data_IF_376857710929
#
_entry.id   IF_376857710929
#
_cell.length_a   1.000
_cell.length_b   1.000
_cell.length_c   1.000
_cell.angle_alpha   90.00
_cell.angle_beta   90.00
_cell.angle_gamma   90.00
#
_symmetry.space_group_name_H-M   'P 1'
#
loop_
_entity.id
_entity.type
_entity.pdbx_description
1 polymer ?
#
# COMPACT_ATOMS: atom_id res chain seq x y z
N UNK A 1 10.37 -42.66 1.04
CA UNK A 1 9.78 -42.40 -0.20
C UNK A 1 7.93 -42.42 0.03
N UNK A 2 8.12 -41.11 -0.84
CA UNK A 2 7.55 -40.15 -0.73
C UNK A 2 5.97 -40.37 -1.12
N UNK A 3 5.16 -39.83 -0.34
CA UNK A 3 3.78 -40.24 -0.48
C UNK A 3 3.12 -39.69 -1.90
N UNK A 4 2.07 -40.74 -2.55
CA UNK A 4 1.34 -39.86 -3.99
C UNK A 4 0.58 -38.74 -3.50
N UNK A 5 0.75 -38.34 -2.12
CA UNK A 5 -0.80 -37.04 -1.94
C UNK A 5 0.23 -35.65 -1.82
N UNK A 6 1.85 -35.68 -1.92
CA UNK A 6 2.98 -34.70 -1.16
C UNK A 6 3.17 -34.79 -3.30
N UNK A 7 2.84 -35.70 -3.99
CA UNK A 7 3.15 -35.09 -5.50
C UNK A 7 1.90 -34.55 -6.09
N UNK A 8 0.88 -34.78 -5.75
CA UNK A 8 -0.78 -34.60 -6.50
C UNK A 8 -0.92 -32.98 -5.93
N UNK A 9 -0.41 -32.57 -4.94
CA UNK A 9 -1.06 -31.22 -4.53
C UNK A 9 0.25 -30.13 -5.09
N UNK A 10 1.20 -30.10 -5.24
CA UNK A 10 1.43 -29.07 -6.16
C UNK A 10 1.90 -27.98 -5.27
N UNK A 11 2.22 -28.08 -3.84
CA UNK A 11 2.36 -27.10 -3.08
C UNK A 11 3.45 -27.46 -1.96
N UNK A 12 4.53 -26.76 -2.55
CA UNK A 12 5.41 -26.44 -1.63
C UNK A 12 5.37 -25.28 -0.90
N UNK A 13 4.17 -25.23 -0.54
CA UNK A 13 3.69 -24.08 0.41
C UNK A 13 5.04 -24.42 1.40
N UNK A 14 5.57 -23.62 2.09
CA UNK A 14 6.55 -23.52 3.23
C UNK A 14 5.17 -24.18 4.94
N UNK A 15 4.69 -24.33 5.37
CA UNK A 15 3.93 -24.99 6.20
C UNK A 15 3.93 -23.73 7.27
N UNK A 16 3.15 -23.02 7.44
CA UNK A 16 2.88 -22.04 8.47
C UNK A 16 3.46 -22.25 9.36
N UNK A 17 4.15 -21.15 10.14
CA UNK A 17 4.82 -21.36 11.70
C UNK A 17 3.97 -21.99 12.96
N UNK A 18 2.53 -21.92 12.81
CA UNK A 18 1.82 -22.64 13.50
C UNK A 18 1.49 -23.84 12.99
N UNK A 19 2.01 -24.03 12.27
CA UNK A 19 1.90 -25.71 12.30
C UNK A 19 3.37 -26.37 12.31
N UNK A 20 4.35 -25.54 11.71
CA UNK A 20 5.75 -26.11 12.30
C UNK A 20 5.62 -26.32 14.35
N UNK A 21 5.17 -25.38 14.57
CA UNK A 21 5.35 -25.23 16.04
C UNK A 21 4.41 -26.44 16.59
N UNK A 22 3.56 -27.25 15.75
CA UNK A 22 3.14 -28.21 16.40
C UNK A 22 3.72 -29.64 16.32
N UNK A 23 4.51 -29.74 15.55
CA UNK A 23 5.41 -31.12 15.34
C UNK A 23 7.43 -30.70 15.63
N UNK A 24 7.33 -29.91 16.51
CA UNK A 24 8.35 -29.65 17.36
C UNK A 24 8.37 -29.84 18.94
N UNK A 25 8.53 -30.84 19.92
CA UNK A 25 8.50 -30.90 21.23
C UNK A 25 9.62 -29.30 22.03
N UNK A 26 9.16 -28.53 22.46
CA UNK A 26 9.46 -27.42 23.34
C UNK A 26 10.14 -26.11 22.13
N UNK A 27 9.37 -26.14 21.10
CA UNK A 27 9.61 -25.37 19.90
C UNK A 27 9.80 -23.87 20.57
N UNK A 28 9.02 -23.06 21.45
CA UNK A 28 9.45 -21.84 22.34
C UNK A 28 10.59 -21.70 22.78
N UNK A 29 10.94 -22.47 23.86
CA UNK A 29 12.23 -22.08 24.32
C UNK A 29 13.20 -22.72 23.21
N UNK A 30 13.37 -23.56 22.59
CA UNK A 30 14.25 -23.38 21.22
C UNK A 30 14.60 -22.28 20.67
N UNK A 31 13.08 -22.07 20.27
CA UNK A 31 13.27 -20.69 19.05
C UNK A 31 13.91 -19.46 19.87
N UNK A 32 13.29 -19.40 21.35
CA UNK A 32 13.82 -18.14 22.40
C UNK A 32 15.49 -18.32 22.28
N UNK A 33 15.73 -19.44 22.81
CA UNK A 33 17.52 -19.93 22.60
C UNK A 33 18.16 -19.41 21.58
N UNK A 34 17.68 -19.91 20.38
CA UNK A 34 18.65 -19.48 19.10
C UNK A 34 18.36 -17.92 19.34
N UNK A 35 17.41 -17.07 18.97
CA UNK A 35 17.25 -16.17 19.23
C UNK A 35 17.93 -15.21 20.02
N UNK A 36 18.34 -15.31 21.28
CA UNK A 36 18.84 -15.06 21.69
C UNK A 36 20.69 -15.38 21.92
N UNK A 37 20.94 -16.38 20.63
CA UNK A 37 22.17 -16.70 20.46
C UNK A 37 22.78 -16.14 19.21
N UNK A 38 21.54 -15.72 18.30
CA UNK A 38 21.73 -15.09 17.15
C UNK A 38 21.52 -13.08 17.24
N UNK A 39 20.66 -12.74 18.56
CA UNK A 39 20.80 -11.45 19.19
C UNK A 39 22.38 -11.36 19.69
N UNK A 40 23.03 -12.02 20.12
CA UNK A 40 23.98 -12.06 21.14
C UNK A 40 23.69 -11.52 22.78
N UNK A 41 22.26 -11.49 23.19
CA UNK A 41 22.14 -10.96 24.09
C UNK A 41 22.65 -11.37 25.72
N UNK A 42 23.50 -12.67 25.52
CA UNK A 42 24.26 -13.22 26.56
C UNK A 42 25.44 -12.39 26.15
N UNK A 43 26.06 -11.66 25.62
CA UNK A 43 27.09 -10.86 25.30
C UNK A 43 28.30 -11.70 24.85
N UNK A 44 28.38 -12.84 23.84
CA UNK A 44 29.23 -14.41 24.19
C UNK A 44 30.52 -13.64 23.45
N UNK A 45 31.83 -13.84 23.26
CA UNK A 45 32.87 -13.74 22.15
C UNK A 45 32.57 -14.38 20.85
N UNK A 46 33.16 -13.12 19.71
CA UNK A 46 32.70 -13.57 18.34
C UNK A 46 32.99 -15.40 18.37
N UNK A 47 34.21 -15.83 18.46
CA UNK A 47 34.98 -17.11 18.46
C UNK A 47 33.69 -17.83 19.01
N UNK A 48 33.57 -17.85 20.09
CA UNK A 48 32.76 -18.68 21.24
C UNK A 48 30.81 -19.13 20.53
N UNK A 49 30.81 -17.74 20.25
CA UNK A 49 29.03 -17.51 19.26
C UNK A 49 29.20 -18.45 18.13
N UNK A 50 30.50 -18.16 17.12
CA UNK A 50 30.65 -19.19 15.89
C UNK A 50 30.11 -20.45 16.07
N UNK A 51 31.23 -20.92 17.39
CA UNK A 51 31.30 -22.25 17.80
C UNK A 51 29.74 -22.94 18.28
N UNK A 52 29.61 -22.60 19.20
CA UNK A 52 27.96 -22.64 19.06
C UNK A 52 27.11 -22.75 18.08
N UNK A 53 26.96 -21.82 17.52
CA UNK A 53 26.02 -21.67 15.81
C UNK A 53 26.44 -22.55 14.82
N UNK A 54 27.90 -23.38 15.05
CA UNK A 54 28.12 -24.53 14.01
C UNK A 54 27.13 -25.72 14.43
N UNK A 55 27.63 -25.79 16.01
CA UNK A 55 27.01 -26.90 16.41
C UNK A 55 25.58 -27.21 16.48
N UNK A 56 24.70 -25.82 16.73
CA UNK A 56 23.59 -25.82 16.60
C UNK A 56 23.19 -26.11 15.19
N UNK A 57 23.81 -25.37 14.13
CA UNK A 57 23.78 -26.03 12.56
C UNK A 57 23.84 -27.42 12.12
N UNK A 58 24.26 -28.27 12.97
CA UNK A 58 24.77 -29.44 12.29
C UNK A 58 22.88 -30.22 13.22
N UNK A 59 22.32 -29.83 13.83
CA UNK A 59 20.67 -30.57 14.22
C UNK A 59 19.83 -30.91 13.25
N UNK A 60 19.01 -31.43 13.08
CA UNK A 60 17.67 -31.33 12.38
C UNK A 60 16.69 -30.20 12.90
N UNK A 61 16.49 -29.41 13.76
CA UNK A 61 15.68 -29.03 13.76
C UNK A 61 15.70 -27.16 13.51
N UNK A 62 17.36 -26.96 13.43
CA UNK A 62 18.15 -25.31 13.14
C UNK A 62 17.61 -24.81 12.00
N UNK A 63 17.47 -25.90 10.75
CA UNK A 63 16.98 -24.92 9.61
C UNK A 63 15.56 -24.26 9.50
N UNK A 64 14.37 -25.37 10.35
CA UNK A 64 13.14 -24.69 10.69
C UNK A 64 13.15 -23.90 11.79
N UNK A 65 14.15 -24.33 12.56
CA UNK A 65 14.02 -22.30 13.71
C UNK A 65 14.49 -21.36 13.08
N UNK A 66 15.67 -21.83 12.74
CA UNK A 66 16.19 -20.49 12.20
C UNK A 66 15.19 -19.92 10.45
N UNK A 67 14.63 -20.66 9.92
CA UNK A 67 13.98 -20.10 8.68
C UNK A 67 12.48 -19.41 9.74
N UNK A 68 12.28 -19.35 11.00
CA UNK A 68 11.08 -18.85 11.37
C UNK A 68 11.75 -17.29 12.32
N UNK A 69 12.76 -17.35 12.90
CA UNK A 69 13.77 -16.34 13.01
C UNK A 69 13.54 -15.17 12.06
N UNK A 70 14.11 -15.72 10.35
CA UNK A 70 13.92 -14.81 10.04
C UNK A 70 13.48 -14.49 9.31
N UNK A 71 12.10 -15.37 9.31
CA UNK A 71 10.85 -14.69 8.51
C UNK A 71 10.25 -13.14 10.02
N UNK A 72 9.82 -13.73 11.44
CA UNK A 72 10.09 -12.55 12.15
C UNK A 72 10.46 -11.48 11.90
N UNK A 73 11.77 -11.56 11.54
CA UNK A 73 12.71 -10.47 11.33
C UNK A 73 12.49 -9.42 10.09
N UNK A 74 11.86 -10.60 8.94
CA UNK A 74 11.62 -9.72 7.90
C UNK A 74 9.83 -9.19 7.85
N UNK A 75 9.17 -10.12 8.82
CA UNK A 75 8.07 -9.03 9.12
C UNK A 75 8.10 -7.89 9.99
N UNK A 76 8.65 -8.24 11.02
CA UNK A 76 9.09 -7.02 11.70
C UNK A 76 9.64 -5.53 11.04
N UNK A 77 10.50 -6.03 10.37
CA UNK A 77 11.21 -4.65 9.27
C UNK A 77 10.04 -4.25 8.11
N UNK A 78 9.30 -5.48 7.54
CA UNK A 78 8.45 -4.61 6.37
C UNK A 78 6.88 -4.17 7.29
N UNK A 79 6.42 -4.60 8.75
CA UNK A 79 5.54 -3.68 9.43
C UNK A 79 5.98 -2.34 9.85
N UNK A 80 7.07 -2.10 10.04
CA UNK A 80 7.65 -0.67 10.31
C UNK A 80 7.91 -0.08 9.56
N UNK A 81 8.54 -0.74 8.52
CA UNK A 81 8.13 0.27 6.76
C UNK A 81 6.85 0.47 5.93
N UNK A 82 6.01 1.35 6.39
CA UNK A 82 5.18 2.02 5.87
C UNK A 82 5.49 3.18 4.99
N UNK A 83 4.73 2.40 3.57
CA UNK A 83 5.48 3.39 2.42
C UNK A 83 4.07 4.45 2.52
N UNK A 84 4.29 6.06 2.13
CA UNK A 84 3.45 6.73 1.65
C UNK A 84 2.04 6.34 1.33
N UNK A 85 2.00 6.05 0.17
CA UNK A 85 0.92 5.36 -1.15
C UNK A 85 -0.09 4.49 0.20
N UNK A 86 -0.10 4.22 0.93
CA UNK A 86 -1.28 3.66 1.80
C UNK A 86 -2.31 4.79 2.00
N UNK A 87 -2.07 6.09 2.09
CA UNK A 87 -2.57 7.43 3.13
C UNK A 87 -3.75 7.29 2.06
N UNK A 88 -3.06 7.48 0.62
CA UNK A 88 -3.86 8.18 -0.26
C UNK A 88 -4.51 6.98 -1.64
N UNK A 89 -4.32 5.48 -1.40
CA UNK A 89 -4.82 4.36 -2.12
C UNK A 89 -5.49 3.72 -1.14
N UNK A 90 -6.99 3.36 -1.12
CA UNK A 90 -7.57 2.26 -0.25
C UNK A 90 -6.89 1.08 -0.65
N UNK A 91 -6.39 -0.02 0.19
CA UNK A 91 -6.38 -1.29 0.39
C UNK A 91 -7.21 -1.89 0.66
N UNK A 92 -7.43 -3.05 0.16
CA UNK A 92 -8.33 -4.22 0.43
C UNK A 92 -7.75 -5.73 0.42
N UNK A 93 -8.25 -6.56 0.92
CA UNK A 93 -7.68 -7.87 0.85
C UNK A 93 -8.46 -9.13 -0.19
N UNK A 94 -8.19 -9.46 -0.51
CA UNK A 94 -9.03 -10.73 -1.74
C UNK A 94 -8.36 -12.14 -1.15
N UNK A 95 -9.35 -12.79 -1.07
CA UNK A 95 -9.14 -14.49 -0.85
C UNK A 95 -8.50 -15.44 -2.50
N UNK A 96 -9.17 -15.31 -3.35
CA UNK A 96 -9.50 -15.45 -4.40
C UNK A 96 -8.34 -15.06 -5.60
N UNK A 97 -7.56 -15.74 -6.23
CA UNK A 97 -7.40 -14.94 -7.87
C UNK A 97 -7.60 -14.82 -8.51
N UNK A 98 -9.13 -15.42 -8.82
CA UNK A 98 -10.18 -15.36 -10.02
C UNK A 98 -10.43 -13.96 -10.45
N UNK A 99 -10.69 -13.11 -11.23
CA UNK A 99 -10.87 -11.94 -11.31
C UNK A 99 -12.61 -11.92 -11.11
N UNK A 100 -13.28 -13.03 -10.47
CA UNK A 100 -15.04 -12.72 -10.38
C UNK A 100 -14.72 -13.34 -8.80
N UNK A 101 -13.50 -13.65 -7.88
CA UNK A 101 -13.86 -13.90 -6.55
C UNK A 101 -13.99 -12.63 -5.85
N UNK A 102 -13.85 -11.54 -6.04
CA UNK A 102 -15.05 -10.41 -5.29
C UNK A 102 -15.09 -9.40 -5.95
N UNK A 103 -16.02 -9.44 -6.81
CA UNK A 103 -16.79 -8.10 -7.92
C UNK A 103 -17.41 -7.05 -6.40
N UNK A 104 -16.24 -5.96 -6.15
CA UNK A 104 -16.45 -4.33 -5.65
C UNK A 104 -17.87 -4.67 -6.04
N UNK A 105 -19.34 -4.94 -5.30
CA UNK A 105 -20.14 -3.97 -5.38
C UNK A 105 -20.77 -2.92 -4.25
N UNK A 106 -20.30 -2.32 -5.71
CA UNK A 106 -20.89 -0.67 -4.91
C UNK A 106 -22.57 -0.68 -5.19
N UNK A 107 -23.30 -0.07 -4.14
CA UNK A 107 -24.88 0.26 -4.34
C UNK A 107 -24.68 1.75 -4.69
N UNK A 108 -25.19 1.83 -5.43
CA UNK A 108 -26.15 3.53 -5.63
C UNK A 108 -27.24 3.87 -5.23
N UNK A 109 -27.62 5.30 -5.08
CA UNK A 109 -28.71 5.48 -5.02
C UNK A 109 -29.32 5.75 -3.40
N UNK A 110 -28.77 5.42 -2.76
CA UNK A 110 -29.36 5.14 -1.20
C UNK A 110 -28.74 6.75 -0.60
N UNK A 111 -27.51 7.16 -0.81
CA UNK A 111 -26.70 8.43 -0.56
C UNK A 111 -27.67 9.47 -0.77
N UNK A 112 -28.90 9.45 -1.53
CA UNK A 112 -29.30 10.80 -2.19
C UNK A 112 -30.43 11.74 -1.17
N UNK A 113 -30.81 12.70 -1.08
CA UNK A 113 -31.69 13.49 -0.38
C UNK A 113 -32.99 12.96 0.03
N UNK A 114 -33.10 12.43 1.39
CA UNK A 114 -34.26 11.57 2.07
C UNK A 114 -35.36 12.63 1.16
N UNK A 115 -36.94 12.07 1.13
CA UNK A 115 -37.85 13.12 0.69
C UNK A 115 -38.84 12.65 2.20
N UNK A 116 -39.23 14.49 2.22
CA UNK A 116 -39.54 14.71 3.49
C UNK A 116 -41.20 13.65 3.35
N UNK A 117 -41.21 12.95 4.72
CA UNK A 117 -42.19 12.30 4.94
C UNK A 117 -43.76 12.94 5.50
N UNK A 118 -44.83 12.92 5.36
CA UNK A 118 -46.02 13.87 5.74
C UNK A 118 -46.43 12.66 7.57
N UNK A 119 -46.99 13.45 8.45
CA UNK A 119 -47.56 12.84 9.91
C UNK A 119 -48.30 11.50 8.72
N UNK A 120 -48.41 10.26 9.40
CA UNK A 120 -48.86 9.21 8.72
C UNK A 120 -48.73 8.95 7.66
N UNK A 121 -47.41 8.96 6.99
CA UNK A 121 -47.61 9.07 5.28
C UNK A 121 -46.41 7.88 6.08
N UNK A 122 -46.54 6.64 4.25
CA UNK A 122 -45.82 5.95 4.33
C UNK A 122 -44.29 6.21 3.78
N UNK A 123 -43.25 5.52 4.25
CA UNK A 123 -42.32 5.72 3.65
C UNK A 123 -42.01 4.97 2.38
N UNK A 124 -41.57 6.25 0.97
CA UNK A 124 -41.54 5.77 -0.35
C UNK A 124 -40.19 4.67 -0.28
N UNK A 125 -39.75 4.11 -0.90
CA UNK A 125 -38.67 2.99 -1.87
C UNK A 125 -38.26 4.12 -2.79
N UNK A 126 -36.83 3.85 -2.50
CA UNK A 126 -35.78 4.81 -3.62
C UNK A 126 -35.84 3.80 -4.85
N UNK A 127 -35.93 4.87 -5.74
CA UNK A 127 -36.15 4.29 -6.84
C UNK A 127 -35.12 3.37 -7.80
N UNK A 128 -34.44 3.67 -7.64
CA UNK A 128 -33.03 2.71 -7.80
C UNK A 128 -32.08 2.17 -7.57
N UNK A 129 -31.94 0.94 -7.27
CA UNK A 129 -30.25 0.34 -6.35
C UNK A 129 -29.45 0.02 -7.60
N UNK A 130 -28.87 0.78 -7.93
CA UNK A 130 -27.78 0.55 -9.17
C UNK A 130 -26.78 -0.35 -8.41
N UNK A 131 -26.61 -1.72 -8.95
CA UNK A 131 -25.14 -2.27 -8.63
C UNK A 131 -24.70 -2.48 -9.66
N UNK A 132 -22.92 -1.98 -9.54
CA UNK A 132 -21.98 -2.10 -10.28
C UNK A 132 -20.57 -3.07 -9.90
N UNK A 133 -20.20 -3.51 -10.74
CA UNK A 133 -18.96 -4.72 -10.31
C UNK A 133 -18.14 -4.38 -10.77
N UNK A 134 -16.63 -4.19 -10.50
CA UNK A 134 -15.42 -3.89 -10.70
C UNK A 134 -14.64 -4.64 -10.24
N UNK A 135 -14.50 -5.76 -11.17
CA UNK A 135 -13.26 -6.77 -11.05
C UNK A 135 -12.03 -6.53 -10.48
N UNK A 136 -10.85 -7.35 -9.73
CA UNK A 136 -9.53 -6.88 -9.07
C UNK A 136 -9.26 -8.46 -9.18
N UNK A 137 -8.14 -8.38 -10.46
CA UNK A 137 -7.31 -9.75 -10.46
C UNK A 137 -6.17 -9.23 -9.23
N UNK A 138 -5.67 -11.02 -8.63
CA UNK A 138 -3.98 -10.62 -7.97
C UNK A 138 -2.99 -11.01 -8.54
N UNK A 139 -2.05 -10.79 -8.56
CA UNK A 139 -0.68 -11.45 -9.18
C UNK A 139 0.48 -11.42 -7.74
N UNK A 140 1.16 -12.54 -8.35
CA UNK A 140 2.48 -13.23 -7.23
C UNK A 140 3.83 -12.08 -7.77
N UNK A 141 4.13 -11.71 -6.83
CA UNK A 141 5.08 -11.13 -6.85
C UNK A 141 6.55 -11.76 -6.22
N UNK A 142 7.45 -12.38 -5.99
CA UNK A 142 8.79 -13.01 -5.46
C UNK A 142 9.92 -13.10 -6.25
N UNK A 143 11.26 -13.31 -5.17
CA UNK A 143 12.41 -13.58 -5.47
C UNK A 143 12.96 -14.32 -4.46
N UNK A 144 13.75 -15.65 -5.14
CA UNK A 144 14.40 -16.59 -4.32
C UNK A 144 16.15 -15.86 -4.51
N UNK A 145 16.42 -16.51 -3.36
CA UNK A 145 17.96 -16.05 -3.05
C UNK A 145 18.44 -17.47 -2.72
N UNK A 146 19.63 -17.96 -3.60
CA UNK A 146 20.11 -19.14 -3.82
C UNK A 146 21.65 -18.67 -2.41
N UNK A 147 20.91 -19.48 -1.63
CA UNK A 147 22.07 -19.87 -0.89
C UNK A 147 22.57 -21.38 -0.91
N UNK A 148 23.85 -21.34 -1.03
CA UNK A 148 24.67 -22.70 -1.09
C UNK A 148 25.33 -22.93 0.41
N UNK A 149 25.67 -23.61 1.23
CA UNK A 149 25.98 -24.01 2.60
C UNK A 149 27.58 -23.56 2.79
N UNK A 150 28.65 -23.93 1.30
CA UNK A 150 29.65 -23.40 1.71
C UNK A 150 29.80 -21.78 1.88
N UNK A 151 28.65 -21.43 1.11
CA UNK A 151 28.60 -19.47 1.09
C UNK A 151 28.34 -19.25 2.31
N UNK A 152 27.29 -19.56 2.83
CA UNK A 152 26.60 -19.55 4.60
C UNK A 152 28.23 -19.50 5.50
N UNK A 153 29.25 -20.41 5.22
CA UNK A 153 30.59 -20.68 5.97
C UNK A 153 31.49 -19.83 5.81
N UNK A 154 31.01 -18.90 4.64
CA UNK A 154 32.54 -18.25 4.54
C UNK A 154 32.02 -16.83 4.66
N UNK A 155 30.69 -16.91 4.91
CA UNK A 155 30.27 -15.27 5.13
C UNK A 155 30.56 -14.39 6.10
N UNK A 156 30.44 -15.42 7.24
CA UNK A 156 30.98 -15.64 9.02
C UNK A 156 31.89 -14.21 8.79
N UNK A 157 33.06 -14.49 7.97
CA UNK A 157 34.07 -13.62 7.88
C UNK A 157 34.12 -12.20 6.69
N UNK A 158 32.85 -12.09 5.61
CA UNK A 158 32.93 -10.51 5.04
C UNK A 158 31.54 -10.36 5.44
N UNK A 159 30.27 -10.89 6.13
CA UNK A 159 28.85 -10.28 6.86
C UNK A 159 27.84 -9.64 5.27
N UNK A 160 28.46 -10.44 4.38
CA UNK A 160 27.56 -9.97 3.27
C UNK A 160 25.95 -10.41 3.47
N UNK A 161 25.64 -11.88 4.05
CA UNK A 161 24.64 -11.97 4.31
C UNK A 161 23.71 -11.23 5.13
N UNK A 162 24.03 -10.40 6.16
CA UNK A 162 23.32 -9.51 7.12
C UNK A 162 22.20 -8.71 6.57
N UNK A 163 22.56 -8.25 5.31
CA UNK A 163 22.06 -7.30 4.32
C UNK A 163 20.57 -7.93 3.43
N UNK A 164 20.78 -8.73 2.97
CA UNK A 164 20.24 -9.61 1.73
C UNK A 164 18.85 -10.04 2.51
N UNK A 165 18.61 -9.77 3.46
CA UNK A 165 16.97 -10.20 4.75
C UNK A 165 16.55 -8.33 3.89
N UNK A 166 17.11 -7.64 4.64
CA UNK A 166 17.06 -6.05 4.45
C UNK A 166 17.11 -5.50 2.96
N UNK A 167 17.52 -6.45 2.25
CA UNK A 167 16.90 -6.05 1.03
C UNK A 167 16.13 -6.25 -0.09
N UNK A 168 15.67 -7.83 0.50
CA UNK A 168 14.35 -8.40 0.49
C UNK A 168 13.61 -7.80 0.57
N UNK A 169 13.65 -7.53 2.28
CA UNK A 169 12.14 -6.66 2.20
C UNK A 169 11.86 -5.28 1.92
N UNK A 170 13.31 -4.78 1.61
CA UNK A 170 13.55 -3.02 0.45
C UNK A 170 12.62 -3.41 -0.81
N UNK A 171 12.75 -4.58 -1.60
CA UNK A 171 12.49 -4.81 -2.81
C UNK A 171 11.07 -5.11 -2.67
N UNK A 172 10.74 -5.63 -1.71
CA UNK A 172 9.20 -6.27 -1.27
C UNK A 172 8.06 -4.34 -1.56
N UNK A 173 9.12 -3.27 -0.75
CA UNK A 173 7.94 -2.39 -0.70
C UNK A 173 8.28 -1.52 -1.35
N UNK A 174 9.08 -1.52 -2.35
CA UNK A 174 9.34 -1.18 -3.96
C UNK A 174 8.54 -1.45 -4.70
N UNK A 175 8.76 -2.67 -4.77
CA UNK A 175 7.44 -3.47 -6.01
C UNK A 175 6.20 -2.97 -5.24
N UNK A 176 5.65 -3.05 -3.99
CA UNK A 176 4.68 -2.05 -4.10
C UNK A 176 4.49 -0.62 -4.51
N UNK A 177 5.28 -0.21 -3.82
CA UNK A 177 5.09 1.39 -3.91
C UNK A 177 4.45 1.77 -5.43
N UNK A 178 5.77 0.58 -6.29
CA UNK A 178 5.77 0.98 -8.50
C UNK A 178 4.20 0.75 -8.37
N UNK A 179 3.78 -0.94 -8.02
CA UNK A 179 2.53 -1.00 -8.65
C UNK A 179 1.45 -0.42 -7.83
N UNK A 180 1.19 0.68 -7.02
CA UNK A 180 0.48 1.58 -6.37
C UNK A 180 0.72 2.86 -7.10
N UNK A 181 1.74 2.69 -7.99
CA UNK A 181 1.64 4.21 -8.14
C UNK A 181 0.99 3.90 -9.71
N UNK A 182 1.32 2.49 -10.74
CA UNK A 182 1.03 1.88 -11.70
C UNK A 182 -0.54 2.09 -12.14
N UNK A 183 -1.46 1.87 -11.09
CA UNK A 183 -2.23 2.31 -10.87
C UNK A 183 -3.03 3.72 -11.20
N UNK A 184 -1.92 5.17 -10.89
CA UNK A 184 -2.87 6.15 -11.42
C UNK A 184 -1.66 6.45 -12.47
N UNK A 185 -0.57 6.16 -12.89
CA UNK A 185 0.26 6.37 -13.47
C UNK A 185 0.76 5.81 -14.16
N UNK A 186 0.64 5.42 -16.10
CA UNK A 186 1.59 4.85 -16.01
C UNK A 186 2.68 5.73 -17.47
N UNK A 187 3.71 5.24 -17.72
CA UNK A 187 5.57 5.88 -18.66
C UNK A 187 4.38 7.58 -19.15
N UNK A 188 3.62 7.48 -19.98
CA UNK A 188 3.17 8.32 -20.62
C UNK A 188 2.04 9.29 -20.00
N UNK A 189 2.40 9.43 -18.74
CA UNK A 189 1.04 10.68 -17.85
C UNK A 189 0.34 9.64 -16.97
N UNK A 190 -1.01 9.95 -17.27
CA UNK A 190 -2.04 9.49 -15.89
C UNK A 190 -2.35 8.42 -16.63
N UNK A 191 -3.01 7.33 -15.73
CA UNK A 191 -3.18 6.26 -16.42
C UNK A 191 -4.87 6.24 -16.99
N UNK A 192 -4.91 5.89 -18.48
CA UNK A 192 -5.84 5.97 -19.00
C UNK A 192 -7.40 5.03 -18.33
N UNK A 193 -7.01 3.93 -17.41
CA UNK A 193 -8.30 3.52 -17.09
C UNK A 193 -9.17 4.21 -15.69
N UNK A 194 -8.03 5.29 -15.13
CA UNK A 194 -8.85 6.19 -14.03
C UNK A 194 -8.82 7.64 -14.35
N UNK A 195 -8.11 8.03 -15.31
CA UNK A 195 -8.10 9.21 -15.87
C UNK A 195 -8.46 9.25 -17.16
N UNK A 196 -9.90 10.53 -18.06
CA UNK A 196 -10.64 10.38 -19.18
C UNK A 196 -11.16 12.16 -19.11
N UNK A 197 -11.19 12.21 -20.50
CA UNK A 197 -11.96 13.57 -21.25
C UNK A 197 -12.39 12.55 -22.04
N UNK A 198 -13.22 11.99 -22.36
CA UNK A 198 -14.32 11.36 -21.16
C UNK A 198 -13.34 9.66 -20.81
N UNK A 199 -14.04 9.65 -19.73
CA UNK A 199 -14.19 7.94 -18.93
C UNK A 199 -15.66 7.63 -18.30
N UNK A 200 -15.90 6.18 -18.90
CA UNK A 200 -17.26 5.87 -18.96
C UNK A 200 -16.76 4.89 -17.28
N UNK A 201 -17.42 5.47 -16.79
CA UNK A 201 -17.64 5.13 -14.92
C UNK A 201 -18.13 3.54 -15.72
N UNK A 202 -17.62 2.37 -14.85
CA UNK A 202 -17.65 1.29 -14.58
C UNK A 202 -18.63 0.80 -14.40
N UNK A 203 -19.90 1.60 -13.52
CA UNK A 203 -20.55 1.06 -12.69
C UNK A 203 -22.35 1.70 -13.23
N UNK A 204 -22.14 2.87 -13.99
CA UNK A 204 -23.37 3.82 -14.34
C UNK A 204 -23.49 4.05 -16.02
N UNK A 205 -22.02 3.59 -16.18
CA UNK A 205 -21.78 4.12 -17.50
C UNK A 205 -22.19 5.45 -17.73
N UNK A 206 -21.85 6.28 -17.37
CA UNK A 206 -22.06 7.53 -17.28
C UNK A 206 -20.29 8.01 -17.75
N UNK A 207 -20.32 9.13 -18.87
CA UNK A 207 -19.24 9.89 -19.13
C UNK A 207 -18.98 10.81 -18.23
N UNK A 208 -17.69 10.59 -17.67
CA UNK A 208 -17.11 11.54 -16.42
C UNK A 208 -15.67 11.87 -17.35
N UNK A 209 -15.67 13.50 -16.96
CA UNK A 209 -14.00 14.40 -17.15
C UNK A 209 -13.45 14.29 -16.02
N UNK A 210 -12.22 13.85 -15.90
CA UNK A 210 -11.54 13.98 -14.63
C UNK A 210 -9.99 14.39 -15.03
N UNK A 211 -9.38 14.18 -16.37
CA UNK A 211 -8.21 14.64 -17.14
C UNK A 211 -8.17 15.73 -16.68
N UNK A 212 -7.00 16.48 -15.36
CA UNK A 212 -6.48 17.68 -15.83
C UNK A 212 -6.00 18.15 -17.08
N UNK A 213 -5.63 19.20 -17.61
CA UNK A 213 -4.54 19.69 -18.23
C UNK A 213 -3.29 20.96 -17.85
N UNK A 214 -3.72 21.72 -16.89
CA UNK A 214 -3.73 22.48 -16.27
C UNK A 214 -2.38 22.33 -15.55
N UNK A 215 -0.84 22.70 -15.51
CA UNK A 215 -0.02 22.44 -14.60
C UNK A 215 0.31 23.19 -13.22
N UNK A 216 0.93 22.64 -12.26
CA UNK A 216 1.07 22.93 -11.18
C UNK A 216 2.32 23.71 -10.90
N UNK A 217 3.55 23.82 -11.92
CA UNK A 217 4.73 24.72 -12.43
C UNK A 217 4.44 25.80 -12.14
N UNK A 218 4.73 26.60 -11.86
CA UNK A 218 5.35 28.44 -11.95
C UNK A 218 4.40 29.32 -10.96
N UNK A 219 3.79 30.57 -11.63
CA UNK A 219 3.67 31.41 -10.97
C UNK A 219 2.24 31.30 -10.59
N UNK A 220 1.34 30.81 -11.91
CA UNK A 220 -0.06 30.10 -11.45
C UNK A 220 -0.27 28.78 -11.30
N UNK A 221 0.45 28.12 -10.68
CA UNK A 221 0.35 27.07 -9.77
C UNK A 221 -0.94 27.33 -9.18
N UNK A 222 -0.54 27.74 -7.85
CA UNK A 222 -1.56 27.92 -6.83
C UNK A 222 -2.87 28.12 -7.56
N UNK A 223 -3.72 29.07 -8.56
CA UNK A 223 -4.41 29.51 -9.02
C UNK A 223 -5.12 28.40 -9.68
N UNK A 224 -4.46 27.59 -10.37
CA UNK A 224 -4.61 26.43 -11.21
C UNK A 224 -4.91 25.05 -10.41
N UNK A 225 -4.52 24.85 -9.34
CA UNK A 225 -5.08 23.98 -7.96
C UNK A 225 -6.27 24.56 -7.51
N UNK A 226 -6.58 25.60 -7.21
CA UNK A 226 -7.91 26.11 -6.59
C UNK A 226 -8.63 25.89 -8.43
N UNK A 227 -9.04 26.05 -9.13
CA UNK A 227 -9.15 26.03 -10.14
C UNK A 227 -9.81 24.40 -10.28
N UNK A 228 -8.80 23.44 -10.30
CA UNK A 228 -8.75 21.90 -10.20
C UNK A 228 -9.64 21.77 -9.16
N UNK A 229 -9.32 22.09 -8.02
CA UNK A 229 -10.43 21.73 -6.29
C UNK A 229 -11.63 21.74 -7.12
N UNK A 230 -11.99 23.52 -7.20
CA UNK A 230 -13.46 23.55 -7.61
C UNK A 230 -14.06 22.58 -8.30
N UNK A 231 -13.55 22.17 -9.61
CA UNK A 231 -14.27 21.36 -10.85
C UNK A 231 -14.42 19.94 -10.17
N UNK A 232 -13.78 19.44 -9.23
CA UNK A 232 -13.97 18.11 -8.41
C UNK A 232 -14.65 18.42 -7.24
N UNK A 233 -15.24 19.46 -6.50
CA UNK A 233 -16.00 20.13 -5.67
C UNK A 233 -17.82 19.92 -6.64
N UNK A 234 -17.71 19.92 -8.04
CA UNK A 234 -18.80 20.35 -8.99
C UNK A 234 -19.00 19.09 -9.63
N UNK A 235 -18.19 17.69 -9.74
CA UNK A 235 -18.57 16.49 -9.34
C UNK A 235 -19.93 16.17 -8.86
N UNK A 236 -20.73 15.43 -9.25
CA UNK A 236 -21.85 14.98 -8.95
C UNK A 236 -22.34 13.76 -8.86
N UNK A 237 -23.01 13.17 -8.14
CA UNK A 237 -23.75 11.56 -7.85
C UNK A 237 -25.02 11.35 -9.05
N UNK A 238 -24.75 9.89 -9.23
CA UNK A 238 -26.12 9.62 -10.30
C UNK A 238 -27.06 10.57 -10.14
N UNK A 239 -27.62 10.67 -8.97
CA UNK A 239 -28.36 11.43 -8.96
C UNK A 239 -29.07 12.67 -8.52
N UNK A 240 -27.91 13.32 -9.38
CA UNK A 240 -27.43 14.62 -9.12
C UNK A 240 -26.94 15.85 -8.24
N UNK A 241 -26.75 14.85 -7.13
CA UNK A 241 -26.62 15.46 -5.48
C UNK A 241 -24.63 15.49 -5.86
N UNK A 242 -24.53 16.99 -4.85
CA UNK A 242 -22.56 16.72 -5.01
C UNK A 242 -22.15 15.93 -4.05
N UNK A 243 -20.85 15.45 -4.58
CA UNK A 243 -20.00 14.65 -3.72
C UNK A 243 -19.87 15.59 -2.66
N UNK A 244 -19.71 14.85 -1.72
CA UNK A 244 -19.23 15.61 -0.27
C UNK A 244 -17.92 15.13 0.43
N UNK A 245 -16.67 15.89 -0.46
CA UNK A 245 -15.92 15.76 -0.12
C UNK A 245 -14.72 16.41 1.01
N UNK A 246 -14.39 15.58 1.81
CA UNK A 246 -13.78 16.24 3.22
C UNK A 246 -12.43 16.81 2.71
N UNK A 247 -11.57 16.24 2.19
CA UNK A 247 -10.61 16.33 1.93
C UNK A 247 -9.52 16.01 0.28
N UNK A 248 -8.56 16.55 0.28
CA UNK A 248 -7.72 16.01 -0.87
C UNK A 248 -6.21 15.98 -0.96
N UNK A 249 -5.99 14.67 -1.81
CA UNK A 249 -4.38 14.10 -1.59
C UNK A 249 -3.64 14.70 -2.72
N UNK A 250 -2.93 16.28 -3.02
CA UNK A 250 -1.96 16.39 -3.82
C UNK A 250 -0.59 15.13 -3.96
N UNK A 251 -0.59 14.18 -4.78
CA UNK A 251 1.04 13.66 -5.16
C UNK A 251 1.32 14.38 -6.71
N UNK A 252 2.96 14.25 -5.74
CA UNK A 252 3.46 15.35 -6.80
C UNK A 252 4.83 14.09 -6.94
N UNK A 253 5.60 14.16 -8.24
CA UNK A 253 6.64 13.92 -8.44
C UNK A 253 8.05 14.62 -7.74
N UNK A 254 9.22 13.77 -7.50
CA UNK A 254 10.21 14.71 -7.01
C UNK A 254 10.86 15.81 -7.07
N UNK A 255 10.35 16.11 -8.72
CA UNK A 255 10.77 17.26 -9.27
C UNK A 255 9.65 18.16 -9.07
N UNK A 256 8.73 18.24 -8.27
CA UNK A 256 8.01 19.09 -8.25
C UNK A 256 7.51 19.43 -6.47
N UNK A 257 8.21 18.78 -6.02
CA UNK A 257 8.13 19.11 -4.36
C UNK A 257 8.08 20.51 -3.80
N UNK A 258 8.94 21.23 -4.70
CA UNK A 258 9.69 22.23 -3.89
C UNK A 258 7.65 22.87 -3.88
N UNK A 259 7.77 22.99 -5.02
CA UNK A 259 6.67 24.07 -5.72
C UNK A 259 5.38 22.95 -5.24
N UNK A 260 5.11 22.12 -4.95
CA UNK A 260 4.23 21.63 -3.42
C UNK A 260 3.97 22.37 -2.58
N UNK A 261 5.29 22.33 -2.09
CA UNK A 261 5.67 22.99 -0.60
C UNK A 261 5.01 24.63 -0.60
N UNK A 262 5.55 25.30 -1.65
CA UNK A 262 5.62 26.68 -2.16
C UNK A 262 3.94 26.90 -1.97
N UNK A 263 3.19 26.02 -2.36
CA UNK A 263 1.72 26.08 -2.76
C UNK A 263 0.94 25.50 -1.29
N UNK A 264 1.32 24.85 -0.79
CA UNK A 264 0.81 24.07 0.42
C UNK A 264 1.13 25.29 2.12
N UNK A 265 2.55 25.46 2.01
CA UNK A 265 2.70 26.25 3.05
C UNK A 265 2.46 27.95 2.60
N UNK A 266 1.82 28.27 1.26
CA UNK A 266 1.41 29.43 1.17
C UNK A 266 -0.15 29.64 2.18
N UNK A 267 0.45 30.71 3.54
CA UNK A 267 -0.35 31.32 4.10
C UNK A 267 -0.65 32.49 3.24
N UNK A 268 -1.77 32.64 2.25
CA UNK A 268 -2.00 33.83 1.03
C UNK A 268 -2.50 34.79 2.61
N UNK A 269 -2.01 35.52 3.20
CA UNK A 269 -2.40 36.83 3.95
C UNK A 269 -2.71 37.82 2.65
N UNK A 270 -4.54 37.52 2.47
CA UNK A 270 -4.99 38.32 1.31
C UNK A 270 -4.69 39.78 2.15
N UNK A 271 -3.94 40.79 1.20
CA UNK A 271 -3.65 42.03 1.41
C UNK A 271 -4.35 42.91 0.64
N UNK A 272 -4.51 44.15 1.77
CA UNK A 272 -5.47 45.19 0.84
C UNK A 272 -4.34 46.14 -0.02
N UNK A 273 -4.99 46.85 -0.43
CA UNK A 273 -4.47 47.83 -1.57
C UNK A 273 -2.93 48.58 -0.78
N UNK A 274 -2.88 48.47 0.81
CA UNK A 274 -2.53 48.96 1.82
C UNK A 274 -1.11 48.14 2.01
N UNK A 275 -1.57 46.97 1.99
CA UNK A 275 -0.57 45.46 2.50
C UNK A 275 -0.94 44.71 3.95
N UNK A 276 -2.02 45.35 4.30
CA UNK A 276 -3.00 45.36 5.72
C UNK A 276 -3.32 43.62 5.61
N UNK A 277 -3.26 42.24 6.48
CA UNK A 277 -4.03 41.65 6.60
C UNK A 277 -5.44 40.98 6.77
N UNK A 278 -6.03 41.19 5.79
CA UNK A 278 -7.59 41.09 5.76
C UNK A 278 -8.35 39.86 6.10
N UNK A 279 -7.87 38.48 6.50
CA UNK A 279 -8.47 37.20 6.69
C UNK A 279 -7.53 36.25 5.98
N UNK A 280 -7.29 35.05 7.15
CA UNK A 280 -6.64 34.11 6.97
C UNK A 280 -7.54 33.07 6.09
N UNK A 281 -7.64 32.63 4.68
CA UNK A 281 -8.65 31.72 4.15
C UNK A 281 -7.87 30.23 4.76
N UNK A 282 -8.93 29.59 4.74
CA UNK A 282 -9.23 28.22 5.51
C UNK A 282 -8.15 27.30 4.33
N UNK A 283 -6.77 27.09 5.11
CA UNK A 283 -6.56 25.84 4.15
C UNK A 283 -7.15 25.33 3.65
N UNK A 284 -7.36 24.60 3.00
CA UNK A 284 -7.59 23.83 1.59
C UNK A 284 -7.37 22.50 2.61
N UNK A 285 -7.86 21.26 3.07
CA UNK A 285 -7.91 20.47 3.62
C UNK A 285 -6.67 19.29 2.68
N UNK A 286 -5.81 19.74 2.18
CA UNK A 286 -4.72 19.17 1.13
C UNK A 286 -3.85 18.79 1.85
N UNK A 287 -4.01 17.45 1.37
CA UNK A 287 -2.25 16.72 2.33
C UNK A 287 -1.23 16.61 0.85
N UNK A 288 0.12 16.90 0.94
CA UNK A 288 1.34 16.82 -0.07
C UNK A 288 1.97 15.90 0.06
N UNK A 289 1.94 14.54 -0.59
CA UNK A 289 2.66 13.86 -0.85
C UNK A 289 3.41 13.86 -2.06
N UNK A 290 4.62 13.16 -1.86
CA UNK A 290 5.66 13.26 -2.62
C UNK A 290 5.98 11.28 -3.26
N UNK A 291 6.10 11.07 -4.71
CA UNK A 291 6.16 9.55 -5.34
C UNK A 291 7.26 10.03 -6.16
N UNK A 292 8.14 9.12 -5.72
CA UNK A 292 9.25 8.99 -6.65
C UNK A 292 9.02 8.02 -7.52
N UNK A 293 8.13 7.54 -8.05
CA UNK A 293 7.72 6.61 -9.34
C UNK A 293 6.60 7.67 -10.31
N UNK A 294 6.31 8.07 -9.59
CA UNK A 294 5.21 9.14 -11.01
C UNK A 294 6.87 9.84 -12.09
N UNK A 295 6.37 9.50 -13.49
CA UNK A 295 7.06 10.36 -14.14
C UNK A 295 7.41 12.20 -14.31
#
# INVERSE_FOLDING_TARGET
MLNILEILEGKVLDPSVRDQARIMPDFEEKFDKLQALILNEQRYSSHYRKYLLQEASTTSDFPILFGNVLERQLLAKYTLAKPDWRSYIGVGTQKDFRASGQEIIGIFGLRGRLPKVVVRGEYKQDKEVGEGKVSIRLSNFGRLFGLAWQTILADHELGAFKGVGGDLVEAALVTEFFEATSLIAAAAGPHASLYGAPITHPIDGASVTNKGTLKLSGASGAANLGTTVSLMRQQVDTDGNPIMIVGFELVVPPTLEIDMLKILRAISVPSDTEGRAISVIRQMSITGHVNEYLP
#
